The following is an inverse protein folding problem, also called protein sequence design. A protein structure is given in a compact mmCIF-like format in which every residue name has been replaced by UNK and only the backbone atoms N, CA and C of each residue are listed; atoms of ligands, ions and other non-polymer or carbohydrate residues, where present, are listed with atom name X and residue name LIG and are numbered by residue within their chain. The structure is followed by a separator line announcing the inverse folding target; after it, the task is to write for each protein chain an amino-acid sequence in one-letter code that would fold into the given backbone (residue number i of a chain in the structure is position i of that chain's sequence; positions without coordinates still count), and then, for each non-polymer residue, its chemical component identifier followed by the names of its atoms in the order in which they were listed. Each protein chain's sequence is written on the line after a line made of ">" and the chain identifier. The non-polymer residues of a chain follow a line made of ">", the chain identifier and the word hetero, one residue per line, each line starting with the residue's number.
data_IF_452991695867
#
_entry.id   IF_452991695867
#
_cell.length_a   1.000
_cell.length_b   1.000
_cell.length_c   1.000
_cell.angle_alpha   90.00
_cell.angle_beta   90.00
_cell.angle_gamma   90.00
#
_symmetry.space_group_name_H-M   'P 1'
#
loop_
_entity.id
_entity.type
_entity.pdbx_description
1 polymer ?
#
# COMPACT_ATOMS: atom_id res chain seq x y z
N UNK A 1 11.68 20.85 -13.68
CA UNK A 1 11.33 19.62 -13.55
C UNK A 1 9.71 20.49 -13.66
N UNK A 2 8.62 20.02 -14.60
CA UNK A 2 7.64 20.37 -14.59
C UNK A 2 6.56 19.73 -13.84
N UNK A 3 6.17 20.38 -12.52
CA UNK A 3 5.31 19.73 -11.69
C UNK A 3 4.08 18.84 -11.98
N UNK A 4 3.55 19.09 -13.37
CA UNK A 4 2.82 18.04 -14.22
C UNK A 4 2.83 16.65 -14.73
N UNK A 5 4.56 16.66 -14.36
CA UNK A 5 5.47 15.64 -15.63
C UNK A 5 5.87 15.10 -13.97
N UNK A 6 5.83 15.23 -13.35
CA UNK A 6 6.32 14.50 -11.74
C UNK A 6 5.04 13.80 -11.26
N UNK A 7 3.87 14.56 -11.28
CA UNK A 7 2.72 13.96 -10.61
C UNK A 7 2.52 12.75 -11.53
N UNK A 8 1.83 12.40 -12.83
CA UNK A 8 1.50 11.65 -13.79
C UNK A 8 2.78 10.41 -13.39
N UNK A 9 3.99 10.52 -13.49
CA UNK A 9 4.95 9.25 -13.67
C UNK A 9 4.52 8.74 -11.83
N UNK A 10 4.41 9.66 -10.86
CA UNK A 10 4.16 9.20 -9.39
C UNK A 10 2.39 8.58 -9.47
N UNK A 11 1.48 9.05 -10.21
CA UNK A 11 0.39 8.41 -10.23
C UNK A 11 0.73 6.95 -11.23
N UNK A 12 1.42 6.50 -12.06
CA UNK A 12 1.61 5.73 -12.84
C UNK A 12 2.66 4.54 -11.48
N UNK A 13 3.27 5.12 -11.29
CA UNK A 13 4.18 4.31 -9.69
C UNK A 13 3.30 3.66 -9.49
N UNK A 14 2.07 4.31 -8.61
CA UNK A 14 1.14 4.31 -7.45
C UNK A 14 0.54 3.06 -8.21
N UNK A 15 -0.22 3.08 -9.49
CA UNK A 15 -0.66 1.77 -10.20
C UNK A 15 -0.23 0.68 -10.98
N UNK A 16 0.83 0.89 -10.99
CA UNK A 16 1.93 -0.36 -11.29
C UNK A 16 1.80 -0.93 -10.23
N UNK A 17 2.23 -0.28 -9.07
CA UNK A 17 2.79 -0.90 -7.31
C UNK A 17 1.50 -1.59 -7.49
N UNK A 18 0.02 -1.45 -7.40
CA UNK A 18 -1.21 -2.01 -7.03
C UNK A 18 -1.86 -3.11 -7.45
N UNK A 19 -1.73 -2.93 -9.22
CA UNK A 19 -1.59 -3.92 -10.26
C UNK A 19 -0.14 -4.71 -9.45
N UNK A 20 0.49 -4.86 -9.67
CA UNK A 20 1.64 -6.20 -9.19
C UNK A 20 1.23 -6.61 -7.52
N UNK A 21 0.57 -6.19 -7.03
CA UNK A 21 -0.44 -6.96 -5.76
C UNK A 21 -1.01 -8.41 -6.58
N UNK A 22 -1.57 -8.46 -7.81
CA UNK A 22 -2.38 -9.64 -8.55
C UNK A 22 -1.35 -10.63 -8.95
N UNK A 23 -1.66 -11.72 -9.50
CA UNK A 23 -0.89 -12.61 -10.03
C UNK A 23 -0.57 -12.85 -11.45
N UNK A 24 -0.15 -11.86 -11.76
CA UNK A 24 0.19 -11.62 -12.96
C UNK A 24 1.15 -12.52 -13.51
N UNK A 25 2.04 -12.52 -14.34
CA UNK A 25 3.09 -13.92 -14.78
C UNK A 25 4.74 -12.77 -14.76
N UNK A 26 5.60 -13.17 -15.17
CA UNK A 26 7.18 -12.96 -14.75
C UNK A 26 7.42 -11.63 -15.39
N UNK A 27 6.79 -11.59 -16.61
CA UNK A 27 6.84 -10.06 -17.65
C UNK A 27 6.52 -8.94 -17.22
N UNK A 28 5.29 -9.31 -16.26
CA UNK A 28 4.65 -8.07 -15.86
C UNK A 28 5.74 -7.19 -14.72
N UNK A 29 5.99 -8.60 -13.52
CA UNK A 29 6.94 -8.11 -12.52
C UNK A 29 8.16 -7.71 -13.10
N UNK A 30 9.04 -8.15 -14.39
CA UNK A 30 9.81 -7.04 -14.91
C UNK A 30 9.96 -5.78 -15.25
N UNK A 31 8.57 -5.57 -15.86
CA UNK A 31 7.93 -4.62 -16.26
C UNK A 31 7.91 -3.71 -15.38
N UNK A 32 7.47 -4.00 -13.88
CA UNK A 32 6.87 -2.82 -12.68
C UNK A 32 8.49 -2.75 -12.27
N UNK A 33 9.60 -3.47 -12.00
CA UNK A 33 10.57 -2.96 -11.83
C UNK A 33 11.33 -1.84 -12.44
N UNK A 34 10.93 -1.94 -13.51
CA UNK A 34 11.74 -0.95 -14.45
C UNK A 34 10.90 0.66 -14.00
N UNK A 35 9.73 0.62 -13.75
CA UNK A 35 9.31 1.52 -14.05
C UNK A 35 9.00 2.23 -12.44
N UNK A 36 8.93 1.26 -11.49
CA UNK A 36 9.23 1.70 -10.33
C UNK A 36 10.84 1.96 -10.13
N UNK A 37 11.38 1.57 -10.43
CA UNK A 37 13.01 2.13 -10.47
C UNK A 37 13.05 3.84 -10.87
N UNK A 38 12.34 3.57 -11.97
CA UNK A 38 12.82 4.98 -12.37
C UNK A 38 11.91 6.33 -11.85
N UNK A 39 10.65 6.09 -11.64
CA UNK A 39 9.72 6.94 -10.61
C UNK A 39 10.77 6.97 -9.00
N UNK A 40 11.04 5.93 -8.64
CA UNK A 40 12.01 6.34 -7.30
C UNK A 40 13.14 6.89 -7.65
N UNK A 41 14.19 7.02 -8.74
CA UNK A 41 14.92 7.97 -8.94
C UNK A 41 14.42 9.52 -8.71
N UNK A 42 13.47 9.69 -9.84
CA UNK A 42 12.33 10.59 -9.52
C UNK A 42 11.92 11.12 -8.37
N UNK A 43 11.59 10.39 -8.01
CA UNK A 43 11.08 10.81 -6.58
C UNK A 43 12.32 11.28 -4.93
N UNK A 44 13.74 10.50 -5.52
CA UNK A 44 14.28 10.99 -5.10
C UNK A 44 15.42 12.75 -5.32
N UNK A 45 14.75 12.82 -6.73
CA UNK A 45 15.11 14.03 -6.93
C UNK A 45 14.78 15.38 -6.77
N UNK A 46 12.74 14.97 -6.45
CA UNK A 46 11.88 15.59 -6.26
C UNK A 46 12.36 15.91 -4.43
N UNK A 47 12.40 14.95 -3.82
CA UNK A 47 12.60 15.55 -2.39
C UNK A 47 13.80 16.10 -1.89
N UNK A 48 15.18 15.53 -3.08
CA UNK A 48 16.37 16.48 -2.43
C UNK A 48 16.07 17.51 -2.55
N UNK A 49 15.25 18.73 -3.71
CA UNK A 49 15.39 19.30 -3.47
C UNK A 49 14.19 20.44 -2.94
N UNK A 50 13.67 19.60 -1.87
CA UNK A 50 12.96 20.19 -1.08
C UNK A 50 13.42 20.03 0.57
N UNK A 51 14.73 19.25 0.46
CA UNK A 51 15.63 19.27 1.70
C UNK A 51 15.22 18.27 2.38
N UNK A 52 13.96 17.36 1.95
CA UNK A 52 13.32 16.48 3.10
C UNK A 52 14.29 15.08 3.19
N UNK A 53 14.64 14.90 4.24
CA UNK A 53 15.41 12.76 4.45
C UNK A 53 14.82 11.70 4.11
N UNK A 54 13.18 11.80 3.54
CA UNK A 54 13.21 11.18 3.20
C UNK A 54 13.14 10.82 1.82
N UNK A 55 14.16 11.18 1.21
CA UNK A 55 14.69 10.64 -0.06
C UNK A 55 15.27 9.61 -0.24
N UNK A 56 15.96 9.20 1.03
CA UNK A 56 16.74 7.59 1.38
C UNK A 56 15.68 6.59 1.24
N UNK A 57 14.32 6.70 1.55
CA UNK A 57 13.49 5.64 1.19
C UNK A 57 13.18 5.43 -0.31
N UNK A 58 13.07 6.27 -1.13
CA UNK A 58 12.87 6.14 -2.56
C UNK A 58 14.42 5.63 -2.67
N UNK A 59 15.40 6.15 -2.55
CA UNK A 59 16.43 5.44 -2.94
C UNK A 59 17.25 4.23 -2.46
N UNK A 60 16.46 3.51 -1.50
CA UNK A 60 16.48 2.18 -1.11
C UNK A 60 14.89 1.41 -2.12
N UNK A 61 13.89 1.89 -2.70
CA UNK A 61 13.37 1.65 -3.85
C UNK A 61 14.11 1.23 -5.03
N UNK A 62 14.46 2.38 -5.22
CA UNK A 62 15.25 2.67 -6.63
C UNK A 62 15.98 1.17 -6.67
N UNK A 63 17.00 0.45 -5.50
CA UNK A 63 18.21 -0.14 -5.20
C UNK A 63 17.26 -1.25 -5.28
N UNK A 64 16.31 -1.88 -4.45
CA UNK A 64 15.18 -3.03 -4.36
C UNK A 64 14.71 -3.44 -5.79
N UNK A 65 13.61 -2.46 -6.42
CA UNK A 65 13.24 -2.78 -8.08
C UNK A 65 14.56 -2.78 -9.04
N UNK A 66 15.41 -2.54 -8.63
CA UNK A 66 16.46 -2.39 -9.78
C UNK A 66 16.21 -3.59 -10.54
N UNK A 67 16.48 -3.59 -12.37
CA UNK A 67 16.26 -4.36 -13.49
C UNK A 67 17.76 -4.80 -13.68
N UNK A 68 18.80 -4.28 -13.17
CA UNK A 68 19.88 -4.82 -13.89
C UNK A 68 20.52 -5.68 -12.86
N UNK A 69 20.66 -5.54 -11.72
CA UNK A 69 20.98 -6.30 -10.33
C UNK A 69 19.73 -6.68 -9.05
N UNK A 70 19.05 -7.46 -10.05
CA UNK A 70 17.58 -8.11 -9.74
C UNK A 70 17.47 -8.71 -8.02
N UNK A 71 17.17 -8.07 -7.00
CA UNK A 71 16.80 -8.53 -5.58
C UNK A 71 15.64 -9.99 -5.80
N UNK A 72 16.15 -10.73 -5.64
CA UNK A 72 14.98 -12.03 -5.63
C UNK A 72 15.05 -12.57 -3.69
N UNK A 73 13.86 -11.87 -3.85
CA UNK A 73 12.91 -12.59 -2.53
C UNK A 73 12.48 -13.85 -2.04
N UNK A 74 12.28 -14.37 -3.51
CA UNK A 74 11.83 -16.00 -3.43
C UNK A 74 10.63 -16.07 -2.68
N UNK A 75 9.89 -15.07 -2.13
CA UNK A 75 8.25 -15.12 -1.55
C UNK A 75 7.34 -14.22 -2.25
N UNK A 76 6.64 -14.71 -2.70
CA UNK A 76 5.44 -13.70 -3.18
C UNK A 76 4.52 -12.67 -2.11
N UNK A 77 4.38 -13.51 -1.26
CA UNK A 77 3.55 -12.97 -0.38
C UNK A 77 4.60 -11.49 0.59
N UNK A 78 5.91 -11.65 0.77
CA UNK A 78 6.96 -10.73 1.08
C UNK A 78 6.84 -9.53 -0.07
N UNK A 79 6.67 -10.08 -1.66
CA UNK A 79 7.17 -9.02 -2.73
C UNK A 79 5.23 -8.49 -2.81
N UNK A 80 4.14 -8.84 -2.22
CA UNK A 80 3.12 -8.11 -1.96
C UNK A 80 3.13 -7.46 -1.43
N UNK A 81 3.43 -7.48 0.29
CA UNK A 81 3.99 -6.65 0.96
C UNK A 81 4.57 -5.25 0.18
N UNK A 82 5.45 -5.48 -0.07
CA UNK A 82 6.50 -4.37 -0.44
C UNK A 82 6.01 -3.68 -1.60
N UNK A 83 5.19 -4.91 -2.73
CA UNK A 83 4.19 -3.65 -3.71
C UNK A 83 3.53 -2.43 -2.82
N UNK A 84 2.33 -3.67 -2.01
CA UNK A 84 1.69 -2.02 -1.17
C UNK A 84 2.45 -1.10 -0.32
N UNK A 85 3.33 -1.12 0.35
CA UNK A 85 3.96 -0.02 0.73
C UNK A 85 5.20 0.66 -0.24
N UNK A 86 5.26 0.10 -1.07
CA UNK A 86 5.70 1.08 -2.39
C UNK A 86 4.31 2.27 -2.66
N UNK A 87 3.14 1.51 -3.29
CA UNK A 87 2.08 1.89 -3.53
C UNK A 87 1.88 3.55 -2.60
N UNK A 88 1.61 2.96 -1.21
CA UNK A 88 1.57 3.92 -0.56
C UNK A 88 2.52 5.33 -0.14
N UNK A 89 4.01 4.80 -0.63
CA UNK A 89 4.71 5.83 -0.09
C UNK A 89 4.98 6.49 -1.53
N UNK A 90 4.66 5.84 -2.57
CA UNK A 90 4.05 6.83 -3.45
C UNK A 90 3.12 7.84 -3.96
N UNK A 91 1.78 7.44 -3.10
CA UNK A 91 1.26 7.96 -3.14
C UNK A 91 1.35 9.57 -2.06
N UNK A 92 1.86 9.04 -0.71
CA UNK A 92 2.36 10.25 0.01
C UNK A 92 3.50 11.23 -1.05
N UNK A 93 4.06 10.89 -1.80
CA UNK A 93 4.95 11.69 -2.67
C UNK A 93 4.15 12.55 -3.45
N UNK A 94 3.07 11.69 -3.95
CA UNK A 94 2.33 12.37 -5.05
C UNK A 94 1.75 13.79 -4.40
N UNK A 95 0.71 13.00 -2.76
CA UNK A 95 0.53 14.71 -2.44
C UNK A 95 1.68 15.73 -2.14
N UNK A 96 2.57 15.16 -1.75
CA UNK A 96 3.82 15.72 -1.21
C UNK A 96 4.41 17.03 -2.22
N UNK A 97 4.35 16.93 -3.74
CA UNK A 97 4.84 17.19 -4.65
C UNK A 97 3.36 18.09 -5.12
N UNK A 98 2.77 18.14 -4.46
CA UNK A 98 1.08 18.94 -4.55
C UNK A 98 0.15 18.50 -6.05
N UNK A 99 0.38 17.32 -6.24
CA UNK A 99 -0.85 16.98 -6.76
C UNK A 99 -2.04 16.87 -6.31
N UNK A 100 -3.26 16.51 -7.38
CA UNK A 100 -4.60 16.52 -6.59
C UNK A 100 -4.94 15.44 -6.49
N UNK A 101 -4.84 15.26 -4.99
CA UNK A 101 -5.31 13.55 -4.60
C UNK A 101 -6.50 13.31 -4.13
N UNK A 102 -7.97 14.43 -4.18
CA UNK A 102 -9.41 14.56 -4.19
C UNK A 102 -10.03 13.41 -4.40
N UNK A 103 -9.78 12.77 -5.29
CA UNK A 103 -10.63 11.30 -5.25
C UNK A 103 -9.77 10.38 -4.89
N UNK A 104 -8.71 10.40 -4.64
CA UNK A 104 -7.55 9.69 -3.96
C UNK A 104 -7.90 9.85 -2.64
N UNK A 105 -7.88 11.06 -1.99
CA UNK A 105 -8.26 11.04 -0.66
C UNK A 105 -9.76 10.60 -0.47
N UNK A 106 -10.80 10.75 -1.11
CA UNK A 106 -12.30 9.95 -1.00
C UNK A 106 -11.83 8.85 -0.95
N UNK A 107 -11.26 8.02 -2.02
CA UNK A 107 -11.06 6.42 -1.93
C UNK A 107 -10.31 6.42 -0.74
N UNK A 108 -9.45 6.81 -0.18
CA UNK A 108 -8.58 6.09 0.74
C UNK A 108 -9.85 6.54 2.45
N UNK A 109 -10.54 7.66 2.45
CA UNK A 109 -11.21 7.89 3.27
C UNK A 109 -12.52 6.69 3.68
N UNK A 110 -13.02 6.46 2.38
CA UNK A 110 -13.57 5.26 2.19
C UNK A 110 -13.15 3.78 2.65
N UNK A 111 -11.87 3.83 1.78
CA UNK A 111 -11.04 1.97 2.24
C UNK A 111 -10.86 2.49 3.54
N UNK A 112 -10.56 2.99 4.66
CA UNK A 112 -10.28 3.35 5.87
C UNK A 112 -11.27 3.19 6.75
N UNK A 113 -12.59 3.68 6.06
CA UNK A 113 -14.06 3.47 7.16
C UNK A 113 -14.40 1.79 6.73
N UNK A 114 -14.75 1.90 5.49
CA UNK A 114 -15.20 0.28 4.92
C UNK A 114 -14.04 -1.21 5.60
N UNK A 115 -12.76 -0.46 5.49
CA UNK A 115 -12.37 -1.59 6.36
C UNK A 115 -11.74 -1.98 7.55
N UNK A 116 -12.07 -0.63 8.79
CA UNK A 116 -12.71 -0.97 9.98
C UNK A 116 -13.76 -1.47 9.89
N UNK A 117 -14.76 -1.20 9.27
CA UNK A 117 -16.18 -2.16 9.50
C UNK A 117 -16.14 -3.46 8.84
N UNK A 118 -15.53 -3.69 8.18
CA UNK A 118 -14.63 -4.94 7.38
C UNK A 118 -14.32 -6.11 8.71
N UNK A 119 -13.42 -5.15 9.28
CA UNK A 119 -12.67 -5.78 10.49
C UNK A 119 -13.83 -6.41 11.74
N UNK A 120 -14.70 -5.45 11.85
CA UNK A 120 -15.59 -5.54 13.00
C UNK A 120 -16.50 -6.84 12.35
N UNK A 121 -16.83 -6.65 11.23
CA UNK A 121 -17.98 -7.47 11.03
C UNK A 121 -17.25 -8.93 10.70
N UNK A 122 -15.78 -8.93 10.63
CA UNK A 122 -14.85 -10.23 10.29
C UNK A 122 -15.56 -11.77 11.12
N UNK A 123 -15.64 -11.21 12.48
CA UNK A 123 -15.90 -12.50 13.32
C UNK A 123 -17.36 -12.74 13.02
N UNK A 124 -18.27 -11.96 12.91
CA UNK A 124 -19.65 -12.61 12.45
C UNK A 124 -19.55 -13.55 11.45
N UNK A 125 -19.04 -12.93 9.90
CA UNK A 125 -18.88 -13.24 9.10
C UNK A 125 -18.29 -14.67 8.67
N UNK A 126 -17.47 -14.76 9.71
CA UNK A 126 -16.74 -16.29 9.76
C UNK A 126 -17.56 -17.10 10.73
N UNK A 127 -18.19 -16.94 11.43
CA UNK A 127 -19.24 -17.85 12.22
C UNK A 127 -20.51 -18.15 11.22
N UNK A 128 -21.34 -17.15 10.53
CA UNK A 128 -22.01 -17.10 9.68
C UNK A 128 -21.78 -18.56 8.43
N UNK A 129 -20.18 -18.38 7.98
CA UNK A 129 -19.41 -19.54 7.10
C UNK A 129 -19.47 -20.89 7.94
N UNK A 130 -19.06 -20.68 9.32
CA UNK A 130 -18.91 -21.98 9.80
C UNK A 130 -20.22 -22.75 10.20
N UNK A 131 -21.51 -21.78 10.28
CA UNK A 131 -22.68 -22.80 10.68
C UNK A 131 -23.28 -23.06 9.10
N UNK A 132 -22.88 -22.69 7.87
CA UNK A 132 -23.51 -23.31 6.84
C UNK A 132 -22.55 -23.99 6.31
N UNK A 133 -21.60 -24.72 6.61
CA UNK A 133 -20.86 -25.21 6.06
C UNK A 133 -20.45 -26.69 6.81
N UNK A 134 -20.50 -26.62 7.92
CA UNK A 134 -20.93 -27.41 9.62
C UNK A 134 -19.49 -28.02 9.43
N UNK A 135 -18.25 -27.08 9.08
CA UNK A 135 -17.13 -27.76 9.36
C UNK A 135 -16.66 -27.35 10.88
N UNK A 136 -16.49 -28.10 11.60
CA UNK A 136 -15.90 -27.83 12.99
C UNK A 136 -14.78 -26.78 13.06
N UNK A 137 -14.94 -25.83 12.66
CA UNK A 137 -13.22 -25.33 12.96
C UNK A 137 -12.70 -24.74 14.57
N UNK A 138 -11.67 -25.04 14.43
CA UNK A 138 -10.71 -24.94 16.04
C UNK A 138 -10.82 -23.51 16.17
N UNK A 139 -11.49 -23.40 17.86
CA UNK A 139 -12.04 -21.49 18.01
C UNK A 139 -10.35 -20.99 18.15
N UNK A 140 -9.69 -21.66 18.62
CA UNK A 140 -8.36 -21.20 19.36
C UNK A 140 -7.51 -20.62 18.04
N UNK A 141 -7.24 -20.86 16.56
CA UNK A 141 -6.86 -20.13 15.64
C UNK A 141 -7.79 -19.24 14.94
N UNK A 142 -8.92 -19.63 14.94
CA UNK A 142 -10.01 -18.39 14.54
C UNK A 142 -10.11 -16.96 15.59
N UNK A 143 -10.28 -17.52 16.92
CA UNK A 143 -9.94 -16.28 17.68
C UNK A 143 -8.69 -15.35 17.75
N UNK A 144 -7.52 -16.45 17.58
CA UNK A 144 -5.86 -15.61 17.21
C UNK A 144 -6.34 -14.57 15.86
N UNK A 145 -6.67 -15.45 14.54
CA UNK A 145 -6.56 -14.98 13.87
C UNK A 145 -7.97 -13.58 13.44
N UNK A 146 -8.78 -13.68 14.38
CA UNK A 146 -9.98 -12.39 14.60
C UNK A 146 -8.91 -11.47 14.78
N UNK A 147 -8.43 -11.67 16.16
CA UNK A 147 -8.06 -10.53 17.16
C UNK A 147 -6.58 -10.11 15.90
N UNK A 148 -5.62 -10.82 15.35
CA UNK A 148 -4.74 -10.31 14.54
C UNK A 148 -5.42 -9.45 13.58
N UNK A 149 -6.50 -9.79 12.90
CA UNK A 149 -6.78 -8.89 11.72
C UNK A 149 -7.53 -7.52 12.50
N UNK A 150 -8.40 -7.79 13.77
CA UNK A 150 -8.62 -6.58 14.11
C UNK A 150 -7.81 -5.55 14.56
N UNK A 151 -6.47 -6.25 15.35
CA UNK A 151 -5.07 -5.09 15.76
C UNK A 151 -4.96 -4.58 14.13
N UNK A 152 -4.41 -5.50 13.41
CA UNK A 152 -3.82 -5.03 11.99
C UNK A 152 -5.21 -3.78 11.07
N UNK A 153 -6.01 -4.71 10.82
CA UNK A 153 -7.12 -3.15 10.82
C UNK A 153 -7.39 -2.00 11.33
N UNK A 154 -7.54 -2.12 12.52
CA UNK A 154 -7.81 -0.55 13.31
C UNK A 154 -6.51 -0.02 13.22
N UNK A 155 -5.14 -0.42 13.31
CA UNK A 155 -3.93 0.61 12.87
C UNK A 155 -3.93 0.64 11.88
N UNK A 156 -4.08 0.11 10.80
CA UNK A 156 -4.25 0.68 9.31
C UNK A 156 -4.94 1.57 9.09
N UNK A 157 -5.93 1.72 9.79
CA UNK A 157 -7.27 2.54 9.56
C UNK A 157 -6.65 3.73 10.34
N UNK A 158 -6.18 3.60 11.44
CA UNK A 158 -6.02 4.63 11.93
C UNK A 158 -3.93 5.40 11.53
N UNK A 159 -3.59 4.59 11.07
CA UNK A 159 -2.88 4.88 10.31
C UNK A 159 -2.57 6.03 9.00
N UNK A 160 -3.47 5.35 7.94
CA UNK A 160 -4.33 5.88 6.98
C UNK A 160 -4.92 7.08 7.45
N UNK A 161 -5.84 7.32 8.35
CA UNK A 161 -6.47 8.82 9.05
C UNK A 161 -5.11 9.74 8.98
N UNK A 162 -4.37 9.06 9.54
CA UNK A 162 -3.40 10.07 10.76
C UNK A 162 -2.25 10.60 9.45
N UNK A 163 -2.08 10.08 8.94
CA UNK A 163 -0.81 9.87 7.31
C UNK A 163 -1.32 10.87 6.42
N UNK A 164 -2.75 10.76 6.09
CA UNK A 164 -3.09 11.63 4.82
C UNK A 164 -4.22 12.25 5.51
N UNK A 165 -4.79 12.39 6.14
CA UNK A 165 -5.56 13.05 6.50
C UNK A 165 -5.69 13.79 8.10
N UNK A 166 -4.46 13.69 9.00
CA UNK A 166 -3.94 14.34 9.88
C UNK A 166 -4.68 14.36 10.89
N UNK A 167 -6.10 13.40 10.75
CA UNK A 167 -6.92 13.11 12.19
C UNK A 167 -6.30 11.88 12.87
N UNK A 168 -6.60 11.96 13.79
CA UNK A 168 -6.45 10.86 15.03
C UNK A 168 -6.91 9.73 15.51
N UNK A 169 -8.31 9.64 14.53
CA UNK A 169 -9.79 8.71 15.07
C UNK A 169 -10.06 8.61 13.39
N UNK A 170 -10.71 7.41 13.03
CA UNK A 170 -11.44 7.21 11.75
C UNK A 170 -12.88 7.75 11.77
N UNK A 171 -13.40 8.50 12.75
CA UNK A 171 -14.44 9.07 12.30
C UNK A 171 -14.41 10.44 13.13
N UNK A 172 -13.31 10.74 12.64
CA UNK A 172 -13.27 12.59 12.42
C UNK A 172 -13.37 13.44 11.77
#
# INVERSE_FOLDING_TARGET
>A
MDSDFDEKIFLAAIGVSLLSILPFDTGFYTFTRIVISICSIVGVLALRKKDSSIWIVFALFAILYNPILPVYLYDKELWMMINAITAVAFLWLFKEVGGDASLIDTGLFWISRLGFLGCLAFPAIGYMIMQSTGERMRMEPFILATLAFWAGGIVGALAINKVFFGQTSVWA
#
